data_IF_351099307834
#
_entry.id   IF_351099307834
#
_cell.length_a   1.000
_cell.length_b   1.000
_cell.length_c   1.000
_cell.angle_alpha   90.00
_cell.angle_beta   90.00
_cell.angle_gamma   90.00
#
_symmetry.space_group_name_H-M   'P 1'
#
loop_
_entity.id
_entity.type
_entity.pdbx_description
1 polymer ?
#
# COMPACT_ATOMS: atom_id res chain seq x y z
N UNK A 1 10.50 -0.56 11.35
CA UNK A 1 9.03 -0.29 10.41
C UNK A 1 9.81 0.02 9.13
N UNK A 2 9.34 -1.36 8.33
CA UNK A 2 9.60 -1.00 6.97
C UNK A 2 9.74 0.00 5.63
N UNK A 3 10.48 0.75 5.34
CA UNK A 3 10.23 2.14 4.41
C UNK A 3 8.34 1.98 3.48
N UNK A 4 8.50 1.04 3.11
CA UNK A 4 7.63 0.85 1.87
C UNK A 4 6.54 0.74 2.45
N UNK A 5 6.52 -0.40 3.86
CA UNK A 5 5.22 -0.07 4.38
C UNK A 5 4.69 1.53 4.90
N UNK A 6 5.75 2.08 5.30
CA UNK A 6 5.24 3.66 5.59
C UNK A 6 4.77 4.84 4.47
N UNK A 7 5.20 4.26 3.58
CA UNK A 7 4.73 4.85 2.23
C UNK A 7 3.53 4.77 2.18
N UNK A 8 3.45 3.39 1.72
CA UNK A 8 1.72 2.43 1.70
C UNK A 8 0.85 2.95 2.57
N UNK A 9 1.57 3.32 4.00
CA UNK A 9 0.45 4.04 5.03
C UNK A 9 -0.12 5.42 4.72
N UNK A 10 0.81 6.21 4.11
CA UNK A 10 0.35 7.56 3.10
C UNK A 10 -0.02 7.48 2.61
N UNK A 11 0.07 6.47 1.33
CA UNK A 11 -0.74 6.41 0.44
C UNK A 11 -2.34 5.97 0.84
N UNK A 12 -2.15 5.37 1.48
CA UNK A 12 -3.89 4.37 2.28
C UNK A 12 -4.58 6.03 2.59
N UNK A 13 -3.44 6.86 3.61
CA UNK A 13 -4.35 7.57 3.95
C UNK A 13 -4.95 8.86 3.24
N UNK A 14 -4.77 8.63 2.26
CA UNK A 14 -5.24 9.79 1.16
C UNK A 14 -6.94 9.00 0.75
N UNK A 15 -7.06 7.83 0.84
CA UNK A 15 -8.07 7.27 0.01
C UNK A 15 -9.21 6.57 1.32
N UNK A 16 -8.81 6.70 2.13
CA UNK A 16 -9.83 6.08 3.42
C UNK A 16 -11.10 6.33 3.40
N UNK A 17 -11.41 7.70 3.19
CA UNK A 17 -13.03 8.63 2.92
C UNK A 17 -13.82 7.75 1.74
N UNK A 18 -13.10 6.61 0.34
CA UNK A 18 -13.74 6.87 -0.55
C UNK A 18 -14.06 5.31 -0.30
N UNK A 19 -12.91 4.65 0.62
CA UNK A 19 -13.11 3.03 0.19
C UNK A 19 -12.91 2.47 1.51
N UNK A 20 -14.09 1.36 2.04
CA UNK A 20 -13.91 0.89 3.24
C UNK A 20 -13.19 -0.07 3.05
N UNK A 21 -12.38 -0.45 1.98
CA UNK A 21 -11.50 -1.75 2.46
C UNK A 21 -10.19 -1.15 2.51
N UNK A 22 -9.84 0.11 2.28
CA UNK A 22 -8.88 1.05 2.61
C UNK A 22 -8.83 0.94 3.89
N UNK A 23 -9.66 1.48 4.35
CA UNK A 23 -10.02 1.42 6.11
C UNK A 23 -9.48 0.39 6.75
N UNK A 24 -9.69 -1.23 6.52
CA UNK A 24 -9.60 -2.09 6.71
C UNK A 24 -8.02 -2.85 6.65
N UNK A 25 -7.37 -2.23 5.21
CA UNK A 25 -6.22 -2.73 5.15
C UNK A 25 -5.40 -2.14 6.12
N UNK A 26 -5.33 -0.64 6.21
CA UNK A 26 -4.79 0.36 6.84
C UNK A 26 -5.19 0.10 8.48
N UNK A 27 -6.04 -0.56 8.76
CA UNK A 27 -5.93 -0.66 10.16
C UNK A 27 -5.45 -2.05 10.71
N UNK A 28 -5.14 -2.80 9.59
CA UNK A 28 -4.19 -4.39 9.88
C UNK A 28 -2.77 -3.41 10.04
N UNK A 29 -2.64 -2.59 8.78
CA UNK A 29 -1.28 -2.14 8.72
C UNK A 29 -0.60 -1.08 10.19
N UNK A 30 -1.90 -0.35 10.98
CA UNK A 30 -1.85 -0.30 12.16
C UNK A 30 -1.78 -1.41 13.77
N UNK A 31 -2.68 -2.34 13.46
CA UNK A 31 -2.86 -3.38 14.41
C UNK A 31 -1.84 -4.34 14.40
N UNK A 32 -1.18 -4.54 13.09
CA UNK A 32 -0.36 -5.84 12.77
C UNK A 32 1.25 -4.96 13.28
N UNK A 33 2.42 -5.38 13.92
CA UNK A 33 3.62 -5.26 13.86
C UNK A 33 4.35 -5.81 11.72
N UNK A 34 4.15 -5.80 11.44
CA UNK A 34 4.89 -6.19 9.68
C UNK A 34 5.95 -5.67 10.11
N UNK A 35 7.10 -6.63 9.69
CA UNK A 35 8.52 -6.53 9.41
C UNK A 35 8.72 -6.06 8.15
N UNK A 36 7.83 -6.79 7.14
CA UNK A 36 8.06 -6.18 5.65
C UNK A 36 7.12 -6.12 4.80
N UNK A 37 7.20 -5.86 3.50
CA UNK A 37 5.54 -6.11 2.93
C UNK A 37 5.23 -7.10 2.31
N UNK A 38 6.28 -8.31 2.36
CA UNK A 38 5.63 -9.76 2.33
C UNK A 38 4.60 -10.40 3.27
N UNK A 39 5.29 -10.34 4.99
CA UNK A 39 4.93 -10.60 5.89
C UNK A 39 2.87 -10.05 5.79
N UNK A 40 2.95 -8.48 5.33
CA UNK A 40 1.95 -7.88 4.80
C UNK A 40 1.03 -8.18 3.69
N UNK A 41 1.56 -8.54 2.77
CA UNK A 41 1.03 -8.71 1.49
C UNK A 41 0.27 -10.53 2.18
N UNK A 42 0.96 -11.21 2.46
CA UNK A 42 0.66 -12.72 2.52
C UNK A 42 -0.69 -12.51 3.97
N UNK A 43 -0.95 -10.93 4.70
CA UNK A 43 -1.91 -11.23 6.20
C UNK A 43 -3.37 -10.76 4.75
N UNK A 44 -2.62 -10.41 3.85
CA UNK A 44 -4.53 -9.64 2.92
C UNK A 44 -5.12 -10.57 2.34
N UNK A 45 -6.53 -10.64 2.45
CA UNK A 45 -7.73 -11.08 1.80
C UNK A 45 -7.57 -10.96 0.22
N UNK A 46 -7.95 -11.73 -0.46
CA UNK A 46 -8.19 -11.95 -1.89
C UNK A 46 -9.22 -10.33 -2.37
N UNK A 47 -9.65 -9.64 -2.05
CA UNK A 47 -10.54 -8.43 -1.75
C UNK A 47 -9.40 -7.58 -1.52
N UNK A 48 -9.23 -7.57 -0.36
CA UNK A 48 -8.15 -6.12 0.41
C UNK A 48 -6.85 -6.42 -0.57
N UNK A 49 -6.09 -7.34 -1.15
CA UNK A 49 -4.95 -7.40 -2.44
C UNK A 49 -5.49 -6.76 -4.04
N UNK A 50 -7.00 -6.90 -3.91
CA UNK A 50 -7.34 -6.71 -5.55
C UNK A 50 -7.67 -4.97 -5.36
N UNK A 51 -7.86 -4.60 -4.48
CA UNK A 51 -8.27 -3.16 -4.03
C UNK A 51 -7.01 -2.26 -3.92
N UNK A 52 -6.08 -3.05 -3.38
CA UNK A 52 -4.69 -2.41 -3.15
C UNK A 52 -3.78 -2.30 -4.29
N UNK A 53 -4.07 -3.70 -4.90
CA UNK A 53 -3.35 -3.15 -6.50
C UNK A 53 -3.22 -2.14 -7.38
N UNK A 54 -5.23 -1.77 -7.31
CA UNK A 54 -5.56 -0.27 -7.51
C UNK A 54 -4.86 0.93 -7.37
N UNK A 55 -5.13 0.53 -5.76
CA UNK A 55 -4.65 1.64 -4.96
C UNK A 55 -3.34 2.46 -5.32
N UNK A 56 -2.79 0.86 -5.58
CA UNK A 56 -0.71 1.13 -5.88
C UNK A 56 -0.75 1.36 -7.06
N UNK A 57 -1.50 1.12 -8.09
CA UNK A 57 -1.27 1.24 -10.09
C UNK A 57 -1.83 2.72 -9.81
N UNK A 58 -2.82 3.65 -9.03
CA UNK A 58 -3.38 4.65 -9.32
C UNK A 58 -1.76 5.78 -8.66
N UNK A 59 -1.25 5.13 -7.22
CA UNK A 59 -0.58 6.12 -6.99
C UNK A 59 1.40 6.03 -7.69
N UNK A 60 1.15 5.33 -8.37
CA UNK A 60 2.52 4.78 -8.88
C UNK A 60 2.43 5.53 -9.77
N UNK A 61 1.36 5.76 -10.70
CA UNK A 61 1.11 6.99 -11.96
C UNK A 61 1.70 7.97 -11.42
N UNK A 62 0.17 8.34 -10.44
CA UNK A 62 1.00 9.81 -9.87
C UNK A 62 1.65 9.97 -9.08
N UNK A 63 2.75 8.82 -9.04
CA UNK A 63 4.47 9.36 -8.36
C UNK A 63 5.46 9.84 -9.42
N UNK A 64 4.95 8.87 -10.55
CA UNK A 64 5.64 8.85 -11.59
C UNK A 64 5.34 10.59 -12.64
N UNK A 65 4.12 10.58 -12.43
CA UNK A 65 3.76 11.99 -13.03
C UNK A 65 4.74 12.93 -12.14
N UNK A 66 4.51 13.33 -10.46
CA UNK A 66 5.38 14.40 -9.93
C UNK A 66 6.76 14.33 -9.94
N UNK A 67 7.29 12.92 -10.63
CA UNK A 67 8.57 12.80 -10.55
C UNK A 67 9.62 12.62 -9.10
N UNK A 68 8.24 11.97 -8.57
CA UNK A 68 8.92 11.51 -7.17
C UNK A 68 9.06 9.94 -7.35
N UNK A 69 10.71 9.85 -7.39
CA UNK A 69 10.87 8.42 -7.77
C UNK A 69 11.19 7.62 -6.23
N UNK A 70 11.45 8.36 -5.10
CA UNK A 70 11.27 7.85 -3.54
C UNK A 70 9.96 7.57 -3.79
N UNK A 71 8.73 8.19 -3.51
CA UNK A 71 7.76 7.29 -3.80
C UNK A 71 7.45 6.08 -4.87
N UNK A 72 7.84 6.48 -6.00
CA UNK A 72 7.79 5.34 -7.01
C UNK A 72 8.60 4.12 -6.16
N UNK A 73 9.82 4.11 -6.04
CA UNK A 73 10.19 2.74 -5.67
C UNK A 73 9.85 2.36 -4.28
N UNK A 74 9.73 3.16 -3.67
CA UNK A 74 8.70 2.47 -1.99
C UNK A 74 7.76 1.77 -2.74
N UNK A 75 6.52 2.26 -3.25
CA UNK A 75 5.28 1.78 -3.32
C UNK A 75 5.60 0.51 -4.54
N UNK A 76 6.33 0.76 -4.92
CA UNK A 76 6.57 -0.54 -6.24
C UNK A 76 7.22 -1.37 -5.67
N UNK A 77 7.93 -1.54 -4.38
CA UNK A 77 8.26 -2.61 -3.67
C UNK A 77 7.18 -3.65 -2.52
N UNK A 78 6.33 -2.68 -2.93
CA UNK A 78 4.80 -3.25 -1.59
C UNK A 78 4.36 -3.97 -3.29
N UNK A 79 3.77 -3.42 -3.92
CA UNK A 79 3.19 -3.82 -5.36
C UNK A 79 3.98 -5.03 -5.63
N UNK A 80 5.28 -5.66 -5.78
CA UNK A 80 6.23 -6.55 -6.53
C UNK A 80 5.42 -7.71 -5.64
N UNK A 81 5.28 -7.17 -3.86
CA UNK A 81 4.72 -8.49 -2.90
C UNK A 81 3.32 -9.19 -3.39
N UNK A 82 2.04 -8.30 -4.08
CA UNK A 82 1.06 -8.76 -4.47
C UNK A 82 0.72 -9.73 -5.57
N UNK A 83 1.90 -10.22 -6.19
CA UNK A 83 2.15 -10.74 -7.37
C UNK A 83 3.38 -11.90 -7.60
#
# INVERSE_FOLDING_TARGET
MDSNLAFLREALSNHLENHKVCQEIYRKLEANEYKNEEEFARDLEVNENRILNLILQYELDYAKQEKDDVRLQQLNGVYEQLF
#
